data_IF_836323575977
#
_entry.id   IF_836323575977
#
_cell.length_a   1.000
_cell.length_b   1.000
_cell.length_c   1.000
_cell.angle_alpha   90.00
_cell.angle_beta   90.00
_cell.angle_gamma   90.00
#
_symmetry.space_group_name_H-M   'P 1'
#
loop_
_entity.id
_entity.type
_entity.pdbx_description
1 polymer ?
#
# COMPACT_ATOMS: atom_id res chain seq x y z
N UNK A 1 -24.50 -5.74 -3.98
CA UNK A 1 -22.79 -5.12 -4.08
C UNK A 1 -21.97 -5.56 -3.48
N UNK A 2 -20.72 -6.04 -3.55
CA UNK A 2 -20.22 -6.36 -2.73
C UNK A 2 -19.49 -5.34 -2.17
N UNK A 3 -19.19 -4.90 -0.67
CA UNK A 3 -18.48 -3.85 0.17
C UNK A 3 -16.97 -3.89 -0.42
N UNK A 4 -16.24 -2.96 -0.97
CA UNK A 4 -15.59 -2.26 -1.09
C UNK A 4 -14.47 -2.64 -0.18
N UNK A 5 -13.44 -3.71 -0.12
CA UNK A 5 -12.85 -3.81 1.48
C UNK A 5 -11.90 -2.33 1.16
N UNK A 6 -11.48 -2.22 2.23
CA UNK A 6 -10.05 -1.38 2.38
C UNK A 6 -9.42 -1.77 2.42
N UNK A 7 -8.25 -1.35 1.30
CA UNK A 7 -6.91 -2.17 1.21
C UNK A 7 -7.08 -3.51 0.54
N UNK A 8 -7.84 -3.79 -0.19
CA UNK A 8 -7.96 -4.48 -1.00
C UNK A 8 -6.57 -5.16 -1.80
N UNK A 9 -5.51 -4.50 -1.85
CA UNK A 9 -4.21 -4.65 -2.66
C UNK A 9 -3.33 -4.79 -1.52
N UNK A 10 -2.93 -6.07 -1.29
CA UNK A 10 -1.49 -6.72 -0.54
C UNK A 10 -0.30 -6.29 -1.18
N UNK A 11 0.40 -5.16 -0.51
CA UNK A 11 1.87 -4.80 -0.77
C UNK A 11 2.56 -5.25 0.76
N UNK A 12 3.90 -5.78 0.34
CA UNK A 12 4.79 -5.99 1.38
C UNK A 12 5.27 -4.83 1.66
N UNK A 13 5.42 -4.48 2.73
CA UNK A 13 6.47 -3.07 3.59
C UNK A 13 7.63 -3.12 3.13
N UNK A 14 8.19 -3.99 2.68
CA UNK A 14 9.38 -4.31 1.97
C UNK A 14 9.47 -3.56 0.78
N UNK A 15 8.78 -4.29 0.03
CA UNK A 15 8.43 -3.43 -1.24
C UNK A 15 8.48 -1.77 -0.92
N UNK A 16 7.28 -1.32 -0.52
CA UNK A 16 7.15 -0.16 -0.24
C UNK A 16 8.57 1.18 0.34
N UNK A 17 8.79 0.34 1.33
CA UNK A 17 10.16 0.70 1.41
C UNK A 17 11.07 1.19 0.80
N UNK A 18 11.27 0.77 -0.67
CA UNK A 18 12.01 0.66 -1.69
C UNK A 18 11.47 2.08 -2.02
N UNK A 19 10.28 2.39 -2.74
CA UNK A 19 9.85 3.45 -3.32
C UNK A 19 9.64 4.47 -2.25
N UNK A 20 9.34 4.66 -0.92
CA UNK A 20 9.25 5.49 -0.03
C UNK A 20 10.35 6.47 0.27
N UNK A 21 10.14 7.49 0.65
CA UNK A 21 11.31 8.44 1.40
C UNK A 21 10.76 8.60 2.74
N UNK A 22 11.55 7.58 3.46
CA UNK A 22 11.28 7.22 4.70
C UNK A 22 10.11 6.26 4.93
N UNK A 23 9.07 6.55 5.42
CA UNK A 23 7.65 6.07 5.66
C UNK A 23 6.79 5.91 4.61
N UNK A 24 6.87 7.94 3.58
CA UNK A 24 5.93 8.10 2.53
C UNK A 24 6.00 7.99 1.84
N UNK A 25 5.34 8.04 0.45
CA UNK A 25 5.46 7.91 -0.67
C UNK A 25 3.86 9.00 -1.70
N UNK A 26 4.04 8.75 -2.68
CA UNK A 26 2.70 9.24 -3.55
C UNK A 26 1.92 8.22 -3.75
N UNK A 27 0.76 8.61 -3.92
CA UNK A 27 -0.20 7.60 -4.12
C UNK A 27 -1.15 8.29 -5.07
N UNK A 28 -1.43 7.80 -6.54
CA UNK A 28 -1.90 8.37 -7.59
C UNK A 28 -3.59 7.59 -7.65
N UNK A 29 -4.57 8.64 -7.19
CA UNK A 29 -6.00 8.57 -7.46
C UNK A 29 -6.20 8.21 -8.43
N UNK A 30 -6.52 7.47 -9.52
CA UNK A 30 -7.42 7.19 -10.50
C UNK A 30 -8.80 8.12 -10.55
N UNK A 31 -9.72 7.97 -9.88
CA UNK A 31 -10.73 8.29 -9.46
C UNK A 31 -10.97 9.88 -9.70
N UNK A 32 -10.12 10.52 -9.06
CA UNK A 32 -10.10 11.75 -8.45
C UNK A 32 -8.79 11.86 -9.34
N UNK A 33 -8.07 11.72 -10.15
CA UNK A 33 -7.40 11.98 -10.53
C UNK A 33 -6.05 13.05 -10.49
N UNK A 34 -5.92 12.67 -9.05
CA UNK A 34 -5.19 13.14 -8.39
C UNK A 34 -4.15 12.79 -7.42
N UNK A 35 -2.78 13.57 -7.03
CA UNK A 35 -1.50 12.99 -6.66
C UNK A 35 -1.85 13.39 -4.78
N UNK A 36 -1.54 11.98 -4.21
CA UNK A 36 -1.52 12.04 -2.34
C UNK A 36 -0.73 11.69 -1.52
N UNK A 37 -0.24 12.10 -0.74
CA UNK A 37 0.39 11.13 0.19
C UNK A 37 0.01 10.39 0.91
N UNK A 38 0.59 8.95 0.86
CA UNK A 38 0.34 7.81 1.58
C UNK A 38 1.70 7.58 2.51
N UNK A 39 0.95 7.10 3.99
CA UNK A 39 2.39 6.18 4.49
C UNK A 39 2.11 4.87 4.46
N UNK A 40 3.28 3.97 4.18
CA UNK A 40 3.39 2.32 3.84
C UNK A 40 2.14 1.45 5.26
N UNK A 41 2.20 2.19 6.65
CA UNK A 41 1.78 1.45 7.11
C UNK A 41 -0.26 1.64 6.85
N UNK A 42 -0.46 2.46 6.02
CA UNK A 42 -1.66 2.77 5.69
C UNK A 42 -2.20 1.86 4.17
N UNK A 43 -1.00 1.15 3.41
CA UNK A 43 -1.26 0.45 2.36
C UNK A 43 -0.61 -1.18 2.43
N UNK A 44 0.15 -1.25 3.57
CA UNK A 44 0.75 -2.46 4.20
C UNK A 44 -0.43 -3.72 4.41
N UNK A 45 -0.42 -4.59 4.54
CA UNK A 45 -1.42 -5.70 5.15
C UNK A 45 -0.31 -5.77 6.47
N UNK A 46 -1.22 -5.60 7.81
CA UNK A 46 -0.33 -5.82 9.17
C UNK A 46 -0.20 -7.50 9.32
N UNK A 47 -1.07 -7.95 8.28
CA UNK A 47 -1.40 -9.50 9.26
C UNK A 47 -1.16 -10.89 8.03
N UNK A 48 -1.05 -10.97 6.51
CA UNK A 48 -0.10 -11.84 6.38
C UNK A 48 0.85 -11.90 6.03
N UNK A 49 1.62 -12.78 6.16
CA UNK A 49 3.11 -13.12 6.19
C UNK A 49 2.97 -14.00 4.45
N UNK A 50 3.88 -13.26 3.55
CA UNK A 50 3.88 -14.30 2.67
C UNK A 50 4.60 -15.54 3.17
N UNK A 51 4.59 -16.23 2.78
CA UNK A 51 5.78 -17.64 2.51
C UNK A 51 6.48 -17.27 1.54
N UNK A 52 7.52 -16.25 1.80
CA UNK A 52 8.53 -15.93 0.62
C UNK A 52 9.93 -16.41 1.28
N UNK A 53 10.02 -17.95 1.25
CA UNK A 53 11.24 -18.59 0.92
C UNK A 53 12.56 -17.22 0.29
N UNK A 54 13.84 -16.91 0.80
CA UNK A 54 14.53 -16.09 0.06
C UNK A 54 15.49 -16.98 0.32
#
# INVERSE_FOLDING_TARGET
MPEKVKNEHYVPQRYLRAFANGEKFFVYDKEKAQKRSGNIGDYASERYFYDVDF
#
